data_IF_116231769862
#
_entry.id   IF_116231769862
#
_cell.length_a   1.000
_cell.length_b   1.000
_cell.length_c   1.000
_cell.angle_alpha   90.00
_cell.angle_beta   90.00
_cell.angle_gamma   90.00
#
_symmetry.space_group_name_H-M   'P 1'
#
loop_
_entity.id
_entity.type
_entity.pdbx_description
1 polymer ?
#
# COMPACT_ATOMS: atom_id res chain seq x y z
N UNK A 1 -18.62 36.57 14.62
CA UNK A 1 -17.52 36.05 13.74
C UNK A 1 -17.93 34.96 12.87
N UNK A 2 -18.85 35.13 11.67
CA UNK A 2 -19.66 33.92 10.61
C UNK A 2 -18.57 33.38 10.04
N UNK A 3 -18.70 31.85 10.73
CA UNK A 3 -17.44 30.86 9.73
C UNK A 3 -18.57 31.32 8.11
N UNK A 4 -17.18 31.77 7.06
CA UNK A 4 -17.63 31.62 6.06
C UNK A 4 -17.73 30.19 5.78
N UNK A 5 -19.13 29.95 4.83
CA UNK A 5 -19.14 28.40 4.08
C UNK A 5 -17.94 28.14 3.68
N UNK A 6 -17.42 27.06 3.50
CA UNK A 6 -16.56 26.90 2.04
C UNK A 6 -17.06 26.47 0.75
N UNK A 7 -16.74 27.24 -0.37
CA UNK A 7 -17.90 26.73 -1.66
C UNK A 7 -17.59 25.83 -1.79
N UNK A 8 -18.43 24.84 -2.51
CA UNK A 8 -18.44 23.48 -3.34
C UNK A 8 -17.32 22.91 -3.85
N UNK A 9 -16.89 24.06 -4.50
CA UNK A 9 -15.52 23.91 -5.50
C UNK A 9 -14.43 23.41 -4.66
N UNK A 10 -14.09 23.70 -3.33
CA UNK A 10 -13.21 23.56 -2.62
C UNK A 10 -13.51 22.46 -1.78
N UNK A 11 -14.60 21.76 -1.50
CA UNK A 11 -14.66 20.41 -0.96
C UNK A 11 -14.39 19.42 -2.10
N UNK A 12 -15.00 19.42 -3.35
CA UNK A 12 -14.48 19.11 -4.73
C UNK A 12 -13.10 18.82 -4.66
N UNK A 13 -12.44 19.81 -5.04
CA UNK A 13 -10.87 20.04 -5.05
C UNK A 13 -10.05 19.00 -4.38
N UNK A 14 -10.53 19.23 -2.85
CA UNK A 14 -9.77 18.30 -2.20
C UNK A 14 -10.65 16.90 -2.30
N UNK A 15 -11.32 16.40 -2.33
CA UNK A 15 -11.74 15.25 -2.88
C UNK A 15 -11.05 14.16 -4.17
N UNK A 16 -10.94 15.65 -5.44
CA UNK A 16 -9.91 15.21 -6.30
C UNK A 16 -8.93 15.04 -5.61
N UNK A 17 -7.81 15.79 -4.79
CA UNK A 17 -6.65 15.39 -4.43
C UNK A 17 -6.30 14.43 -3.98
N UNK A 18 -7.24 13.77 -2.76
CA UNK A 18 -7.63 12.88 -1.96
C UNK A 18 -7.52 11.43 -2.77
N UNK A 19 -8.65 11.55 -3.94
CA UNK A 19 -8.77 10.70 -4.71
C UNK A 19 -7.25 9.86 -5.08
N UNK A 20 -6.52 11.14 -6.00
CA UNK A 20 -5.35 10.62 -6.74
C UNK A 20 -4.43 10.32 -5.58
N UNK A 21 -4.37 11.09 -4.75
CA UNK A 21 -3.52 10.22 -3.25
C UNK A 21 -3.36 9.08 -3.11
N UNK A 22 -4.76 8.67 -3.10
CA UNK A 22 -5.15 7.24 -2.81
C UNK A 22 -5.12 6.36 -3.57
N UNK A 23 -4.93 6.92 -5.08
CA UNK A 23 -4.66 6.21 -6.29
C UNK A 23 -3.61 5.73 -6.40
N UNK A 24 -2.65 6.84 -6.04
CA UNK A 24 -0.42 6.83 -6.12
C UNK A 24 -0.45 6.29 -5.37
N UNK A 25 -1.02 6.07 -3.87
CA UNK A 25 -0.65 5.00 -2.54
C UNK A 25 -0.98 3.54 -3.05
N UNK A 26 -2.06 3.24 -3.87
CA UNK A 26 -2.62 1.95 -4.03
C UNK A 26 -1.37 1.62 -5.12
N UNK A 27 -1.50 2.48 -6.59
CA UNK A 27 0.36 2.11 -7.73
C UNK A 27 1.15 1.34 -6.93
N UNK A 28 1.56 1.72 -5.84
CA UNK A 28 2.72 1.80 -4.83
C UNK A 28 2.85 0.91 -4.18
N UNK A 29 1.78 0.26 -3.84
CA UNK A 29 1.47 -0.78 -2.84
C UNK A 29 1.35 -1.88 -3.75
N UNK A 30 0.63 -1.80 -4.94
CA UNK A 30 0.74 -2.86 -5.84
C UNK A 30 2.67 -3.32 -6.68
N UNK A 31 3.22 -2.09 -6.32
CA UNK A 31 4.55 -2.46 -6.65
C UNK A 31 5.66 -2.69 -5.82
N UNK A 32 5.19 -3.01 -5.03
CA UNK A 32 5.41 -3.33 -3.28
C UNK A 32 5.30 -5.06 -3.15
N UNK A 33 3.92 -5.11 -3.28
CA UNK A 33 3.19 -6.62 -3.57
C UNK A 33 4.25 -7.55 -4.86
N UNK A 34 4.21 -6.69 -5.61
CA UNK A 34 5.23 -7.88 -7.01
C UNK A 34 7.00 -7.42 -6.71
N UNK A 35 7.20 -6.91 -6.08
CA UNK A 35 8.57 -6.83 -5.60
C UNK A 35 8.61 -8.26 -4.99
N UNK A 36 7.87 -8.60 -3.70
CA UNK A 36 7.41 -9.35 -3.01
C UNK A 36 7.40 -10.50 -3.48
N UNK A 37 6.32 -10.71 -4.56
CA UNK A 37 6.03 -12.02 -5.23
C UNK A 37 7.60 -12.44 -5.81
N UNK A 38 8.06 -11.48 -6.62
CA UNK A 38 9.22 -11.64 -7.31
C UNK A 38 10.52 -12.39 -6.33
N UNK A 39 10.44 -11.74 -4.87
CA UNK A 39 11.88 -12.54 -3.93
C UNK A 39 10.75 -13.72 -3.33
N UNK A 40 9.44 -14.32 -2.91
CA UNK A 40 8.88 -15.15 -2.83
C UNK A 40 9.25 -16.38 -3.95
N UNK A 41 9.66 -15.80 -5.24
CA UNK A 41 9.76 -16.56 -6.66
C UNK A 41 11.18 -16.97 -6.46
N UNK A 42 12.26 -16.18 -6.11
CA UNK A 42 13.55 -16.29 -6.20
C UNK A 42 14.07 -17.39 -4.71
N UNK A 43 12.83 -17.52 -3.76
CA UNK A 43 13.60 -17.60 -2.87
C UNK A 43 12.51 -19.40 -2.61
N UNK A 44 11.88 -19.62 -3.34
CA UNK A 44 11.02 -20.98 -3.93
C UNK A 44 12.06 -22.00 -4.28
N UNK A 45 11.94 -23.27 -3.51
CA UNK A 45 13.03 -24.05 -3.56
C UNK A 45 12.73 -24.78 -5.20
N UNK A 46 11.62 -24.69 -6.32
CA UNK A 46 11.78 -24.67 -7.74
C UNK A 46 12.36 -24.21 -8.54
N UNK A 47 12.67 -23.04 -7.65
CA UNK A 47 13.69 -21.92 -9.24
C UNK A 47 15.56 -22.16 -8.55
N UNK A 48 15.61 -22.83 -7.67
CA UNK A 48 17.05 -22.51 -7.01
C UNK A 48 17.38 -24.11 -7.87
N UNK A 49 16.59 -25.16 -8.68
CA UNK A 49 17.54 -25.92 -9.44
C UNK A 49 17.31 -25.46 -11.03
N UNK A 50 16.60 -24.44 -11.71
CA UNK A 50 16.95 -23.94 -12.96
C UNK A 50 17.52 -22.37 -13.08
N UNK A 51 19.01 -22.89 -13.22
CA UNK A 51 19.41 -22.06 -14.14
C UNK A 51 19.88 -20.36 -13.04
N UNK A 52 20.70 -20.38 -12.26
CA UNK A 52 21.57 -19.55 -11.53
C UNK A 52 22.54 -20.06 -10.95
N UNK A 53 23.77 -20.14 -12.05
CA UNK A 53 25.14 -20.15 -11.84
C UNK A 53 25.89 -19.03 -10.84
N UNK A 54 24.85 -17.83 -11.51
CA UNK A 54 25.44 -16.45 -11.07
C UNK A 54 25.28 -15.90 -9.97
N UNK A 55 24.16 -16.78 -9.26
CA UNK A 55 23.55 -15.62 -8.07
C UNK A 55 23.35 -16.63 -6.77
N UNK A 56 24.47 -16.95 -5.88
CA UNK A 56 24.42 -17.45 -4.67
C UNK A 56 23.84 -16.51 -3.82
N UNK A 57 22.83 -16.52 -3.40
CA UNK A 57 22.17 -15.22 -2.09
C UNK A 57 22.14 -16.39 -0.91
N UNK A 58 22.48 -16.20 0.32
CA UNK A 58 21.96 -16.77 1.23
C UNK A 58 21.00 -15.98 2.06
N UNK A 59 20.34 -17.21 2.83
CA UNK A 59 19.00 -16.45 3.12
C UNK A 59 19.17 -15.59 4.25
N UNK A 60 20.06 -14.81 5.00
CA UNK A 60 20.18 -14.05 5.52
C UNK A 60 20.48 -12.30 4.64
N UNK A 61 20.97 -12.70 3.50
CA UNK A 61 21.40 -11.48 2.87
C UNK A 61 20.32 -10.85 2.44
N UNK A 62 18.89 -11.38 2.24
CA UNK A 62 18.23 -10.73 1.73
C UNK A 62 17.33 -10.53 3.05
N UNK A 63 17.24 -10.49 4.37
CA UNK A 63 16.70 -10.57 5.45
C UNK A 63 16.20 -8.79 5.52
N UNK A 64 17.10 -8.02 5.33
CA UNK A 64 17.19 -6.63 5.32
C UNK A 64 16.21 -5.78 4.47
N UNK A 65 16.54 -7.12 3.39
CA UNK A 65 15.41 -6.29 1.97
C UNK A 65 13.88 -6.66 2.35
N UNK A 66 13.69 -7.78 2.76
CA UNK A 66 12.22 -8.51 3.49
C UNK A 66 11.75 -7.52 4.44
N UNK A 67 12.29 -6.79 5.68
CA UNK A 67 12.38 -6.54 6.38
C UNK A 67 12.05 -4.82 6.48
N UNK A 68 12.29 -4.38 5.24
CA UNK A 68 12.17 -2.89 4.43
C UNK A 68 10.71 -3.32 3.76
N UNK A 69 10.78 -4.33 3.23
CA UNK A 69 9.10 -4.36 2.29
C UNK A 69 7.74 -4.70 3.85
N UNK A 70 8.53 -5.39 4.47
CA UNK A 70 7.43 -5.92 5.88
C UNK A 70 6.77 -4.38 6.02
N UNK A 71 7.67 -3.84 6.62
CA UNK A 71 7.45 -2.14 6.77
C UNK A 71 6.92 -1.47 6.64
N UNK A 72 7.49 -1.16 5.29
CA UNK A 72 6.64 -0.46 4.02
C UNK A 72 4.98 -1.06 3.82
N UNK A 73 4.71 -2.63 3.97
CA UNK A 73 3.64 -2.75 3.92
C UNK A 73 2.68 -2.43 4.86
N UNK A 74 3.33 -2.84 6.11
CA UNK A 74 2.60 -2.66 7.19
C UNK A 74 2.15 -1.04 7.23
N UNK A 75 3.37 0.06 7.28
CA UNK A 75 2.75 1.64 6.77
C UNK A 75 1.97 1.98 6.11
N UNK A 76 1.70 1.38 4.52
CA UNK A 76 0.52 1.62 3.92
C UNK A 76 -0.64 1.03 4.26
N UNK A 77 -0.51 -0.17 5.09
CA UNK A 77 -1.78 -0.93 5.09
C UNK A 77 -3.11 -0.70 6.08
N UNK A 78 -2.21 0.16 7.28
CA UNK A 78 -2.64 0.81 8.37
C UNK A 78 -3.96 2.52 8.14
N UNK A 79 -3.10 3.28 6.98
CA UNK A 79 -4.11 4.20 6.75
C UNK A 79 -5.22 3.97 6.27
N UNK A 80 -5.06 2.89 5.35
CA UNK A 80 -5.87 2.07 3.67
C UNK A 80 -7.22 1.63 5.35
N UNK A 81 -6.91 0.58 5.87
CA UNK A 81 -7.72 -0.12 7.28
C UNK A 81 -8.53 1.34 7.63
N UNK A 82 -7.79 2.24 8.29
CA UNK A 82 -8.60 3.24 8.89
C UNK A 82 -9.53 4.18 7.93
N UNK A 83 -9.20 4.43 6.90
CA UNK A 83 -10.24 4.97 6.04
C UNK A 83 -11.10 4.02 5.32
N UNK A 84 -11.57 2.38 5.60
CA UNK A 84 -12.20 1.30 5.34
C UNK A 84 -12.95 1.89 6.38
N UNK A 85 -12.60 1.51 7.78
CA UNK A 85 -13.51 1.56 9.25
C UNK A 85 -14.36 3.31 8.86
N UNK A 86 -13.66 4.33 8.67
CA UNK A 86 -14.05 5.50 8.74
C UNK A 86 -14.92 5.43 7.71
N UNK A 87 -15.24 4.42 6.45
CA UNK A 87 -16.21 4.98 5.38
C UNK A 87 -17.44 3.89 6.28
N UNK A 88 -17.21 2.49 6.49
CA UNK A 88 -17.77 2.18 7.07
C UNK A 88 -19.06 2.46 8.30
N UNK A 89 -18.19 3.43 9.18
CA UNK A 89 -19.00 4.27 10.23
C UNK A 89 -20.06 4.91 9.62
N UNK A 90 -19.13 6.22 8.93
CA UNK A 90 -20.19 7.23 7.45
C UNK A 90 -21.39 6.71 7.35
N UNK A 91 -21.48 5.31 6.42
CA UNK A 91 -22.33 4.72 5.74
C UNK A 91 -23.38 4.08 6.99
N UNK A 92 -22.84 3.29 7.81
CA UNK A 92 -24.06 3.25 8.95
C UNK A 92 -24.34 4.11 9.65
N UNK A 93 -23.71 5.63 9.53
CA UNK A 93 -24.36 6.97 10.33
C UNK A 93 -25.98 7.40 9.44
N UNK A 94 -25.48 7.10 8.09
CA UNK A 94 -26.32 7.95 6.87
C UNK A 94 -27.38 6.57 6.94
N UNK A 95 -27.80 5.70 6.88
CA UNK A 95 -28.87 4.64 7.21
C UNK A 95 -29.50 4.93 8.19
N UNK A 96 -29.44 5.92 9.48
CA UNK A 96 -30.39 6.20 10.77
C UNK A 96 -31.04 7.24 10.50
#
# INVERSE_FOLDING_TARGET
MAKSPRTPAQSLRKVASSALQITDEFCHLKEVHRAYACLEGLLSPVHRAMHYEEFSFEPGDLRALVTVINLELQRRTEPVEEAIRSLEKALKAKGR
#
